data_IF_792096257761
#
_entry.id   IF_792096257761
#
_cell.length_a   1.000
_cell.length_b   1.000
_cell.length_c   1.000
_cell.angle_alpha   90.00
_cell.angle_beta   90.00
_cell.angle_gamma   90.00
#
_symmetry.space_group_name_H-M   'P 1'
#
loop_
_entity.id
_entity.type
_entity.pdbx_description
1 polymer ?
#
# COMPACT_ATOMS: atom_id res chain seq x y z
N UNK A 1 10.40 -17.04 -36.96
CA UNK A 1 9.37 -16.13 -35.99
C UNK A 1 8.42 -15.36 -36.76
N UNK A 2 9.47 -14.44 -37.90
CA UNK A 2 8.50 -13.68 -38.51
C UNK A 2 7.74 -13.97 -39.21
N UNK A 3 7.91 -15.09 -40.14
CA UNK A 3 7.24 -15.30 -40.92
C UNK A 3 5.66 -16.12 -40.63
N UNK A 4 5.83 -16.08 -38.88
CA UNK A 4 4.38 -16.53 -38.41
C UNK A 4 3.82 -15.70 -37.84
N UNK A 5 4.63 -14.50 -37.36
CA UNK A 5 4.06 -13.09 -37.72
C UNK A 5 2.84 -12.76 -38.57
N UNK A 6 3.95 -12.63 -39.87
CA UNK A 6 3.64 -11.80 -40.85
C UNK A 6 2.31 -12.72 -41.91
N UNK A 7 2.51 -14.09 -41.81
CA UNK A 7 1.23 -14.94 -41.71
C UNK A 7 -0.16 -14.50 -41.22
N UNK A 8 0.00 -14.72 -40.23
CA UNK A 8 -0.83 -14.31 -38.87
C UNK A 8 -1.87 -12.81 -39.36
N UNK A 9 -0.66 -12.11 -39.89
CA UNK A 9 -1.40 -10.30 -39.86
C UNK A 9 -1.92 -10.55 -41.02
N UNK A 10 -1.70 -11.20 -41.89
CA UNK A 10 -1.81 -11.74 -43.54
C UNK A 10 -3.48 -12.21 -43.24
N UNK A 11 -3.80 -13.24 -42.25
CA UNK A 11 -4.83 -13.72 -42.01
C UNK A 11 -6.10 -12.60 -41.48
N UNK A 12 -5.48 -11.61 -40.61
CA UNK A 12 -6.85 -10.62 -40.19
C UNK A 12 -6.27 -9.89 -38.80
N UNK A 13 -6.58 -9.11 -38.56
CA UNK A 13 -6.27 -8.22 -37.54
C UNK A 13 -6.84 -9.02 -36.12
N UNK A 14 -6.25 -9.29 -35.59
CA UNK A 14 -5.75 -9.78 -33.58
C UNK A 14 -6.10 -11.30 -33.90
N UNK A 15 -5.37 -11.98 -34.85
CA UNK A 15 -5.14 -13.50 -35.36
C UNK A 15 -3.53 -13.57 -34.33
N UNK A 16 -4.64 -14.76 -33.71
CA UNK A 16 -3.04 -15.69 -33.11
C UNK A 16 -1.92 -16.01 -33.89
N UNK A 17 -0.82 -15.65 -33.62
CA UNK A 17 0.36 -16.20 -34.01
C UNK A 17 0.74 -17.29 -32.50
N UNK A 18 0.85 -18.40 -32.92
CA UNK A 18 1.20 -19.83 -31.80
C UNK A 18 2.19 -19.94 -32.59
N UNK A 19 3.27 -20.01 -31.29
CA UNK A 19 4.50 -20.37 -31.16
C UNK A 19 4.53 -21.91 -30.30
N UNK A 20 4.78 -22.65 -30.75
CA UNK A 20 4.99 -24.24 -29.86
C UNK A 20 6.33 -24.35 -29.40
N UNK A 21 6.07 -25.22 -28.20
CA UNK A 21 7.64 -25.78 -27.22
C UNK A 21 8.34 -25.77 -28.35
N UNK A 22 9.54 -26.31 -27.91
CA UNK A 22 10.89 -26.81 -28.47
C UNK A 22 12.34 -25.81 -28.61
N UNK A 23 12.88 -25.79 -29.61
CA UNK A 23 14.49 -25.43 -29.34
C UNK A 23 13.71 -23.37 -29.45
N UNK A 24 14.64 -22.98 -28.83
CA UNK A 24 14.34 -21.46 -28.87
C UNK A 24 14.49 -20.96 -29.95
N UNK A 25 13.36 -20.02 -30.12
CA UNK A 25 12.93 -19.08 -31.40
C UNK A 25 14.28 -17.89 -30.89
N UNK A 26 15.44 -18.09 -31.89
CA UNK A 26 16.42 -17.26 -31.83
C UNK A 26 15.57 -15.81 -32.64
N UNK A 27 15.76 -14.99 -32.12
CA UNK A 27 15.19 -13.56 -32.32
C UNK A 27 15.78 -12.05 -32.74
N UNK A 28 17.27 -12.70 -32.86
CA UNK A 28 19.12 -12.17 -33.25
C UNK A 28 18.78 -10.69 -32.38
N UNK A 29 18.87 -9.56 -32.94
CA UNK A 29 18.80 -8.59 -31.93
C UNK A 29 17.46 -8.08 -31.19
N UNK A 30 16.31 -8.62 -31.39
CA UNK A 30 15.27 -8.63 -30.93
C UNK A 30 14.57 -8.40 -32.02
N UNK A 31 13.05 -7.96 -31.47
CA UNK A 31 11.73 -8.90 -32.64
C UNK A 31 10.81 -7.39 -32.56
N UNK A 32 10.65 -6.34 -33.09
CA UNK A 32 9.44 -4.97 -33.32
C UNK A 32 8.43 -5.89 -33.91
N UNK A 33 6.98 -5.42 -32.95
CA UNK A 33 5.46 -5.58 -33.23
C UNK A 33 5.08 -4.26 -33.54
N UNK A 34 6.04 -3.26 -33.77
CA UNK A 34 5.11 -2.06 -34.47
C UNK A 34 4.09 -2.01 -35.59
N UNK A 35 2.96 -1.90 -35.84
CA UNK A 35 2.19 -1.69 -37.07
C UNK A 35 1.74 -3.31 -37.37
N UNK A 36 2.01 -4.65 -36.35
CA UNK A 36 1.36 -5.58 -35.84
C UNK A 36 -0.12 -5.39 -35.07
N UNK A 37 -0.81 -6.03 -35.48
CA UNK A 37 -2.08 -6.60 -34.64
C UNK A 37 -2.12 -7.96 -34.44
N UNK A 38 -1.73 -9.02 -34.74
CA UNK A 38 -1.33 -10.42 -34.14
C UNK A 38 -1.18 -10.25 -32.71
N UNK A 39 -1.61 -11.00 -31.85
CA UNK A 39 -1.72 -11.85 -30.50
C UNK A 39 -0.62 -13.15 -30.43
N UNK A 40 0.33 -12.61 -29.79
CA UNK A 40 1.64 -13.55 -29.31
C UNK A 40 1.29 -14.95 -28.38
N UNK A 41 1.31 -15.80 -28.92
CA UNK A 41 0.81 -17.03 -27.94
C UNK A 41 2.15 -18.21 -28.16
N UNK A 42 2.26 -18.67 -26.75
CA UNK A 42 3.26 -19.59 -26.60
C UNK A 42 2.53 -21.04 -25.86
N UNK A 43 3.55 -22.05 -25.81
CA UNK A 43 3.01 -23.22 -25.36
C UNK A 43 3.40 -23.20 -23.91
N UNK A 44 3.57 -21.92 -23.03
CA UNK A 44 4.24 -22.03 -21.94
C UNK A 44 5.59 -21.48 -21.42
N UNK A 45 5.48 -20.64 -20.22
CA UNK A 45 7.17 -20.19 -19.53
C UNK A 45 7.85 -21.29 -18.86
N UNK A 46 8.71 -22.24 -19.19
CA UNK A 46 9.32 -23.17 -18.44
C UNK A 46 10.77 -22.72 -17.86
N UNK A 47 11.16 -22.96 -16.49
CA UNK A 47 11.99 -22.65 -16.50
C UNK A 47 13.38 -22.67 -16.57
N UNK A 48 13.15 -23.50 -17.47
CA UNK A 48 14.96 -23.47 -18.39
C UNK A 48 14.73 -23.57 -20.05
N UNK A 49 15.64 -23.43 -20.54
CA UNK A 49 15.44 -22.94 -22.03
C UNK A 49 16.15 -24.27 -22.80
N UNK A 50 16.10 -25.42 -21.83
CA UNK A 50 16.52 -26.95 -22.58
C UNK A 50 14.79 -27.56 -21.94
N UNK A 51 13.97 -27.07 -21.80
CA UNK A 51 12.66 -27.83 -21.42
C UNK A 51 11.48 -27.70 -22.31
N UNK A 52 11.46 -28.53 -23.50
CA UNK A 52 11.16 -28.35 -24.82
C UNK A 52 9.82 -28.24 -24.56
N UNK A 53 9.16 -28.21 -23.84
CA UNK A 53 7.71 -28.17 -23.52
C UNK A 53 7.52 -26.45 -23.82
N UNK A 54 8.33 -25.78 -23.44
CA UNK A 54 7.87 -24.14 -23.03
C UNK A 54 8.26 -23.51 -25.18
N UNK A 55 7.82 -22.42 -24.41
CA UNK A 55 8.19 -21.50 -25.68
C UNK A 55 9.04 -20.50 -25.24
N UNK A 56 10.55 -20.47 -25.99
CA UNK A 56 11.31 -19.40 -25.75
C UNK A 56 11.37 -18.53 -26.82
N UNK A 57 11.48 -17.09 -26.38
CA UNK A 57 11.98 -16.19 -27.65
C UNK A 57 13.55 -16.01 -27.02
N UNK A 58 14.77 -16.01 -27.74
CA UNK A 58 16.21 -15.79 -27.34
C UNK A 58 16.84 -14.85 -28.08
N UNK A 59 16.88 -13.68 -27.37
CA UNK A 59 18.17 -13.15 -28.07
C UNK A 59 19.60 -13.38 -28.15
N UNK A 60 20.26 -13.27 -29.71
CA UNK A 60 21.43 -14.00 -29.43
C UNK A 60 22.49 -12.61 -29.18
N UNK A 61 21.93 -11.40 -29.44
CA UNK A 61 22.72 -9.95 -29.11
C UNK A 61 21.32 -9.07 -28.60
N UNK A 62 21.70 -7.81 -28.46
CA UNK A 62 20.88 -6.82 -28.24
C UNK A 62 21.24 -5.59 -28.32
N UNK A 63 20.47 -4.77 -28.82
CA UNK A 63 20.47 -3.01 -28.89
C UNK A 63 19.23 -2.57 -28.75
N UNK A 64 18.34 -3.52 -27.72
CA UNK A 64 16.96 -2.77 -27.41
C UNK A 64 16.24 -4.03 -26.81
N UNK A 65 15.10 -4.68 -26.84
CA UNK A 65 13.99 -5.27 -26.07
C UNK A 65 14.09 -6.60 -27.29
N UNK A 66 13.98 -7.74 -26.58
CA UNK A 66 13.88 -8.73 -26.67
C UNK A 66 12.69 -9.03 -27.69
N UNK A 67 11.33 -8.34 -26.81
CA UNK A 67 10.24 -8.30 -27.66
C UNK A 67 9.70 -6.41 -27.45
N UNK A 68 9.44 -6.11 -28.30
CA UNK A 68 9.14 -4.84 -28.49
C UNK A 68 7.76 -4.18 -28.99
N UNK A 69 6.84 -4.05 -27.90
CA UNK A 69 5.41 -4.18 -28.28
C UNK A 69 4.71 -2.13 -28.84
N UNK A 70 6.27 -1.12 -28.69
CA UNK A 70 6.08 0.09 -28.89
C UNK A 70 5.63 -0.25 -30.86
N UNK A 71 4.21 0.91 -30.57
CA UNK A 71 3.47 0.90 -31.64
C UNK A 71 2.61 -0.47 -32.28
N UNK A 72 2.64 -1.33 -31.47
CA UNK A 72 1.63 -2.30 -31.84
C UNK A 72 0.27 -1.72 -31.87
N UNK A 73 -0.72 -2.50 -32.50
CA UNK A 73 -1.99 -1.88 -33.18
C UNK A 73 -3.04 -2.81 -32.49
N UNK A 74 -4.28 -2.41 -30.67
CA UNK A 74 -4.54 -2.84 -31.04
C UNK A 74 -6.09 -3.14 -32.46
N UNK A 75 -6.38 -4.63 -32.72
CA UNK A 75 -7.23 -4.58 -33.91
C UNK A 75 -8.47 -3.95 -33.73
N UNK A 76 -8.99 -3.34 -34.68
CA UNK A 76 -10.00 -2.79 -34.60
C UNK A 76 -11.15 -3.52 -34.84
N UNK A 77 -12.44 -3.07 -33.48
CA UNK A 77 -13.58 -3.57 -33.66
C UNK A 77 -13.76 -4.46 -32.63
N UNK A 78 -12.17 -5.18 -31.92
CA UNK A 78 -12.18 -5.85 -30.88
C UNK A 78 -12.05 -5.37 -29.87
N UNK A 79 -13.74 -5.56 -29.42
CA UNK A 79 -14.42 -5.58 -27.98
C UNK A 79 -13.36 -5.99 -26.85
N UNK A 80 -12.67 -7.02 -26.91
CA UNK A 80 -11.94 -7.44 -25.71
C UNK A 80 -11.23 -6.85 -25.11
N UNK A 81 -10.06 -7.86 -23.88
CA UNK A 81 -8.07 -7.82 -23.99
C UNK A 81 -8.05 -8.81 -25.04
N UNK A 82 -6.77 -8.25 -25.81
CA UNK A 82 -6.17 -9.02 -26.83
C UNK A 82 -4.54 -9.13 -25.81
N UNK A 83 -4.68 -11.05 -26.10
CA UNK A 83 -3.71 -11.48 -24.68
C UNK A 83 -2.37 -12.06 -25.54
N UNK A 84 -1.52 -11.63 -25.12
CA UNK A 84 -0.16 -12.20 -25.39
C UNK A 84 0.48 -12.55 -23.73
N UNK A 85 1.08 -14.16 -24.41
CA UNK A 85 1.28 -14.83 -23.06
C UNK A 85 1.66 -16.46 -23.49
N UNK A 86 2.27 -16.82 -22.20
CA UNK A 86 2.83 -18.38 -22.34
C UNK A 86 4.25 -19.02 -23.18
N UNK A 87 5.08 -17.76 -22.58
CA UNK A 87 6.30 -17.97 -23.10
C UNK A 87 7.64 -17.34 -22.30
N UNK A 88 8.50 -17.74 -22.71
CA UNK A 88 10.36 -16.93 -21.93
C UNK A 88 10.46 -16.14 -22.89
N UNK A 89 11.14 -15.05 -22.26
CA UNK A 89 11.62 -14.41 -23.14
C UNK A 89 13.21 -14.11 -22.14
N UNK A 90 14.19 -14.32 -22.95
CA UNK A 90 15.52 -14.66 -22.34
C UNK A 90 16.46 -13.26 -23.57
N UNK A 91 17.24 -12.55 -22.91
CA UNK A 91 18.08 -11.73 -23.40
C UNK A 91 19.51 -12.46 -23.68
N UNK A 92 20.63 -11.63 -24.75
CA UNK A 92 21.56 -11.97 -25.12
C UNK A 92 22.84 -11.86 -23.59
N UNK A 93 22.21 -11.58 -21.82
CA UNK A 93 23.18 -12.11 -21.26
C UNK A 93 24.04 -11.28 -20.68
N UNK A 94 24.31 -10.06 -22.01
CA UNK A 94 25.46 -8.98 -22.26
C UNK A 94 24.82 -7.73 -20.75
N UNK A 95 25.66 -6.88 -20.58
CA UNK A 95 25.62 -5.90 -19.19
C UNK A 95 25.24 -4.63 -20.51
N UNK A 96 24.28 -3.92 -20.28
CA UNK A 96 24.21 -2.53 -20.34
C UNK A 96 23.60 -1.67 -19.92
N UNK A 97 24.99 -0.79 -19.68
CA UNK A 97 25.28 0.62 -18.54
C UNK A 97 24.16 1.44 -19.10
N UNK A 98 23.31 1.56 -20.40
CA UNK A 98 22.58 2.29 -20.69
C UNK A 98 20.95 1.80 -20.71
N UNK A 99 20.69 0.50 -20.22
CA UNK A 99 19.48 -0.12 -19.92
C UNK A 99 18.25 0.22 -20.88
N UNK A 100 19.07 -0.19 -22.20
CA UNK A 100 17.76 -0.06 -23.27
C UNK A 100 17.45 -1.61 -23.89
N UNK A 101 18.23 -2.43 -23.16
CA UNK A 101 18.28 -3.78 -23.63
C UNK A 101 17.36 -4.99 -22.68
N UNK A 102 16.43 -4.21 -23.05
CA UNK A 102 15.01 -4.91 -22.07
C UNK A 102 14.55 -6.04 -22.56
N UNK A 103 13.72 -6.55 -21.60
CA UNK A 103 13.37 -8.62 -21.91
C UNK A 103 12.16 -8.03 -23.24
N UNK A 104 10.96 -6.98 -21.87
CA UNK A 104 9.69 -6.71 -23.03
C UNK A 104 9.71 -5.55 -22.90
N UNK A 105 9.27 -4.99 -23.90
CA UNK A 105 8.89 -2.98 -23.82
C UNK A 105 8.16 -2.85 -23.85
N UNK A 106 6.87 -2.15 -23.27
CA UNK A 106 5.88 -1.54 -23.76
C UNK A 106 5.36 -0.24 -23.96
N UNK A 107 4.83 0.17 -24.65
CA UNK A 107 4.60 2.02 -25.09
C UNK A 107 3.63 1.61 -26.30
N UNK A 108 2.99 3.01 -25.91
CA UNK A 108 1.56 3.26 -26.70
C UNK A 108 0.36 2.34 -26.59
N UNK A 109 0.40 1.24 -25.68
CA UNK A 109 -0.29 0.05 -25.43
C UNK A 109 -1.76 0.24 -24.75
N UNK A 110 -2.77 -0.15 -25.29
CA UNK A 110 -3.91 -0.43 -24.18
C UNK A 110 -4.72 -1.69 -24.12
N UNK A 111 -5.73 -1.71 -23.51
CA UNK A 111 -6.41 -2.83 -23.37
C UNK A 111 -5.88 -3.98 -24.00
N UNK A 112 -4.88 -4.73 -23.27
CA UNK A 112 -3.96 -6.00 -23.41
C UNK A 112 -4.06 -6.33 -22.00
N UNK A 113 -3.84 -8.00 -22.25
CA UNK A 113 -3.54 -8.71 -21.25
C UNK A 113 -1.90 -9.39 -21.41
N UNK A 114 -1.54 -8.90 -20.74
CA UNK A 114 0.07 -10.24 -20.68
C UNK A 114 0.18 -11.18 -19.34
N UNK A 115 0.35 -12.34 -19.89
CA UNK A 115 -0.29 -13.56 -19.25
C UNK A 115 0.93 -14.55 -19.17
N UNK A 116 1.72 -15.17 -18.31
CA UNK A 116 2.18 -16.28 -18.03
C UNK A 116 3.92 -16.32 -18.81
N UNK A 117 3.98 -15.32 -18.26
CA UNK A 117 5.95 -14.45 -19.18
C UNK A 117 6.84 -15.00 -17.99
N UNK A 118 7.96 -15.66 -18.45
CA UNK A 118 9.13 -15.19 -17.25
C UNK A 118 10.05 -14.77 -18.45
N UNK A 119 11.21 -13.93 -18.04
CA UNK A 119 11.95 -12.67 -18.29
C UNK A 119 13.07 -13.06 -17.64
N UNK A 120 14.33 -13.35 -18.43
CA UNK A 120 15.58 -13.06 -17.71
C UNK A 120 16.77 -12.51 -18.86
N UNK A 121 18.04 -13.20 -18.24
CA UNK A 121 19.46 -12.44 -18.85
C UNK A 121 18.86 -11.42 -19.47
N UNK A 122 18.59 -10.27 -19.11
CA UNK A 122 18.35 -9.00 -19.80
C UNK A 122 19.60 -7.93 -19.73
N UNK A 123 20.29 -7.01 -20.70
CA UNK A 123 20.98 -6.01 -19.93
C UNK A 123 20.56 -4.97 -20.00
N UNK A 124 19.60 -5.00 -20.19
CA UNK A 124 18.42 -3.23 -19.35
C UNK A 124 17.48 -3.92 -18.46
N UNK A 125 16.24 -3.63 -18.48
CA UNK A 125 15.24 -4.15 -17.53
C UNK A 125 14.53 -5.49 -18.29
N UNK A 126 13.83 -6.11 -17.47
CA UNK A 126 12.87 -7.14 -17.65
C UNK A 126 11.88 -6.72 -18.68
N UNK A 127 11.01 -5.86 -17.82
CA UNK A 127 10.07 -5.57 -18.23
C UNK A 127 9.86 -3.82 -17.85
N UNK A 128 9.71 -3.38 -19.27
CA UNK A 128 9.62 -1.53 -19.38
C UNK A 128 8.46 -1.23 -20.02
N UNK A 129 7.72 -0.37 -19.16
CA UNK A 129 6.77 0.46 -19.38
C UNK A 129 6.82 1.76 -19.67
N UNK A 130 7.87 1.90 -21.24
CA UNK A 130 7.92 3.43 -21.34
C UNK A 130 6.84 4.72 -21.99
N UNK A 131 6.86 5.64 -21.04
CA UNK A 131 6.01 6.92 -21.78
C UNK A 131 7.15 7.71 -22.22
N UNK A 132 7.20 8.15 -23.42
CA UNK A 132 7.28 9.74 -23.91
C UNK A 132 5.69 10.24 -23.72
N UNK A 133 5.93 11.57 -23.27
CA UNK A 133 5.26 12.53 -24.32
C UNK A 133 3.69 12.11 -25.02
N UNK A 134 2.70 10.93 -24.24
CA UNK A 134 1.36 10.61 -24.84
C UNK A 134 1.00 8.99 -25.00
N UNK A 135 2.28 8.38 -24.56
CA UNK A 135 2.59 6.83 -24.89
C UNK A 135 2.42 5.75 -23.60
N UNK A 136 1.73 6.01 -22.97
CA UNK A 136 1.57 5.26 -21.98
C UNK A 136 1.10 4.07 -21.99
N UNK A 137 0.87 3.65 -21.27
CA UNK A 137 0.63 1.64 -20.57
C UNK A 137 -0.96 1.86 -19.66
N UNK A 138 -1.74 1.71 -20.62
CA UNK A 138 -3.46 2.22 -20.46
C UNK A 138 -4.43 0.74 -20.36
N UNK A 139 -4.80 0.71 -19.45
CA UNK A 139 -5.78 -0.29 -19.44
C UNK A 139 -5.46 -1.59 -19.31
N UNK A 140 -4.25 -1.96 -18.86
CA UNK A 140 -3.67 -3.33 -19.56
C UNK A 140 -3.68 -4.03 -17.78
N UNK A 141 -3.95 -5.45 -18.37
CA UNK A 141 -3.47 -5.97 -17.30
C UNK A 141 -2.42 -7.01 -17.20
N UNK A 142 -0.99 -7.61 -16.16
CA UNK A 142 0.17 -8.11 -16.70
C UNK A 142 -0.08 -8.95 -15.54
N UNK A 143 -0.50 -10.87 -15.54
CA UNK A 143 -0.50 -11.31 -14.83
C UNK A 143 0.28 -12.23 -14.97
N UNK A 144 0.65 -12.81 -13.63
CA UNK A 144 1.87 -14.27 -13.42
C UNK A 144 2.99 -14.04 -14.35
N UNK A 145 3.53 -12.65 -14.46
CA UNK A 145 4.99 -12.49 -14.93
C UNK A 145 6.11 -12.49 -13.84
N UNK A 146 7.10 -13.31 -14.07
CA UNK A 146 8.29 -13.50 -13.58
C UNK A 146 9.46 -12.84 -13.78
N UNK A 147 10.23 -12.15 -12.98
CA UNK A 147 11.65 -11.42 -13.86
C UNK A 147 12.55 -12.25 -13.16
N UNK A 148 13.78 -13.00 -13.82
CA UNK A 148 15.35 -12.84 -12.98
C UNK A 148 16.07 -11.82 -12.86
N UNK A 149 17.20 -11.96 -11.84
CA UNK A 149 18.18 -11.16 -12.01
C UNK A 149 18.51 -10.46 -13.60
N UNK A 150 18.30 -9.08 -14.05
CA UNK A 150 18.96 -8.54 -15.13
C UNK A 150 20.36 -9.05 -15.08
N UNK A 151 21.33 -8.77 -15.79
CA UNK A 151 22.86 -8.81 -16.02
C UNK A 151 23.13 -7.19 -15.95
N UNK A 152 24.03 -7.66 -14.24
CA UNK A 152 24.59 -6.33 -13.56
C UNK A 152 23.47 -5.23 -13.17
N UNK A 153 22.49 -5.82 -12.54
CA UNK A 153 21.39 -5.21 -12.13
C UNK A 153 21.85 -4.47 -11.10
N UNK A 154 22.95 -4.24 -10.11
CA UNK A 154 23.21 -3.24 -8.81
C UNK A 154 24.30 -2.30 -9.67
N UNK A 155 25.76 -2.55 -10.39
CA UNK A 155 26.49 -2.06 -11.06
C UNK A 155 26.15 -1.19 -11.73
N UNK A 156 25.20 -1.34 -12.45
CA UNK A 156 24.34 -0.25 -13.20
C UNK A 156 23.10 0.13 -13.18
N UNK A 157 22.76 -0.28 -11.89
CA UNK A 157 21.46 0.44 -11.46
C UNK A 157 20.20 -0.21 -12.09
N UNK A 158 20.00 -1.27 -13.27
CA UNK A 158 18.91 -2.25 -13.66
C UNK A 158 17.75 -2.59 -12.98
N UNK A 159 16.56 -1.91 -12.92
CA UNK A 159 15.67 -2.73 -12.33
C UNK A 159 14.95 -3.88 -13.22
N UNK A 160 14.59 -4.69 -12.44
CA UNK A 160 13.61 -5.73 -12.74
C UNK A 160 12.83 -4.96 -13.61
N UNK A 161 11.63 -4.14 -12.92
CA UNK A 161 10.83 -3.88 -13.53
C UNK A 161 10.74 -2.15 -14.01
N UNK A 162 10.23 -1.63 -14.43
CA UNK A 162 10.18 -0.37 -14.43
C UNK A 162 8.64 0.31 -15.40
N UNK A 163 8.38 1.34 -14.51
CA UNK A 163 6.59 1.34 -15.79
C UNK A 163 7.11 3.09 -15.17
N UNK A 164 6.88 3.86 -16.17
CA UNK A 164 6.41 5.05 -16.29
C UNK A 164 5.13 5.40 -16.77
N UNK A 165 4.63 6.30 -15.77
CA UNK A 165 3.12 6.98 -16.65
C UNK A 165 2.18 5.83 -16.67
N UNK A 166 1.50 4.23 -15.38
CA UNK A 166 0.85 3.28 -15.41
C UNK A 166 -0.50 4.36 -15.55
N UNK A 167 -1.59 3.95 -16.41
CA UNK A 167 -2.80 4.37 -16.09
C UNK A 167 -3.91 3.12 -16.13
N UNK A 168 -4.39 2.60 -15.12
CA UNK A 168 -5.78 1.76 -14.86
C UNK A 168 -5.53 0.18 -15.34
N UNK A 169 -3.34 0.25 -14.61
CA UNK A 169 -2.81 -0.85 -15.31
C UNK A 169 -3.01 -1.53 -13.92
N UNK A 170 -3.30 -3.08 -14.06
CA UNK A 170 -3.62 -3.97 -13.23
C UNK A 170 -2.35 -5.11 -12.99
N UNK A 171 -1.20 -5.23 -11.78
CA UNK A 171 -0.20 -6.11 -12.01
C UNK A 171 -0.77 -7.36 -10.69
N UNK A 172 -0.87 -8.44 -11.46
CA UNK A 172 -1.69 -9.28 -10.39
C UNK A 172 -0.75 -10.74 -10.10
N UNK A 173 -0.55 -11.08 -9.08
CA UNK A 173 0.63 -12.23 -8.78
C UNK A 173 1.84 -12.17 -9.71
N UNK A 174 2.51 -11.16 -10.31
CA UNK A 174 3.91 -10.52 -10.67
C UNK A 174 5.16 -10.77 -9.75
N UNK A 175 5.78 -11.32 -9.96
CA UNK A 175 7.50 -11.05 -9.11
C UNK A 175 8.55 -10.96 -9.69
N UNK A 176 9.33 -11.12 -8.78
CA UNK A 176 11.21 -10.65 -9.01
C UNK A 176 11.43 -11.78 -8.17
N UNK A 177 12.64 -12.11 -9.02
CA UNK A 177 13.31 -13.60 -8.07
C UNK A 177 15.05 -12.72 -8.32
N UNK A 178 15.93 -12.62 -7.50
CA UNK A 178 17.15 -12.61 -7.69
C UNK A 178 17.56 -14.42 -7.82
N UNK A 179 18.70 -14.32 -8.90
CA UNK A 179 19.31 -15.58 -9.30
C UNK A 179 21.05 -15.02 -8.52
N UNK A 180 21.27 -14.12 -7.87
CA UNK A 180 22.61 -13.90 -7.46
C UNK A 180 22.38 -13.60 -5.91
N UNK A 181 23.09 -14.05 -5.50
CA UNK A 181 23.61 -14.11 -3.85
C UNK A 181 23.84 -12.49 -3.48
N UNK A 182 24.42 -11.55 -4.45
CA UNK A 182 24.41 -9.80 -3.78
C UNK A 182 24.82 -9.83 -5.38
N UNK A 183 24.61 -7.92 -5.17
CA UNK A 183 24.41 -7.38 -6.69
C UNK A 183 23.45 -7.26 -7.55
N UNK A 184 22.00 -8.03 -7.02
CA UNK A 184 20.63 -7.84 -7.89
C UNK A 184 20.43 -6.38 -7.65
N UNK A 185 20.12 -5.75 -6.93
CA UNK A 185 19.42 -4.43 -6.35
C UNK A 185 20.16 -3.15 -6.69
N UNK A 186 19.69 -2.27 -7.62
CA UNK A 186 20.58 -0.78 -7.64
C UNK A 186 20.31 0.09 -6.76
N UNK A 187 20.67 1.02 -6.07
CA UNK A 187 20.07 2.00 -5.17
C UNK A 187 18.66 2.88 -5.75
N UNK A 188 18.24 2.86 -7.47
CA UNK A 188 17.12 3.25 -7.90
C UNK A 188 15.83 2.49 -7.66
N UNK A 189 16.14 1.31 -6.92
CA UNK A 189 15.17 0.04 -6.08
C UNK A 189 15.09 -1.02 -8.15
N UNK A 190 14.27 -2.45 -7.57
CA UNK A 190 14.17 -3.11 -8.57
C UNK A 190 13.22 -3.19 -9.07
N UNK A 191 12.07 -2.48 -8.30
CA UNK A 191 10.40 -2.32 -9.14
C UNK A 191 10.51 -1.00 -8.64
N UNK A 192 10.46 0.02 -10.42
CA UNK A 192 10.34 1.11 -10.21
C UNK A 192 9.18 1.60 -10.96
N UNK A 193 8.12 2.76 -10.23
CA UNK A 193 6.92 3.16 -10.94
C UNK A 193 7.46 4.82 -10.73
N UNK A 194 7.04 5.45 -12.10
CA UNK A 194 7.35 6.30 -12.11
C UNK A 194 6.47 7.00 -12.64
N UNK A 195 6.14 8.87 -12.33
CA UNK A 195 5.19 9.90 -12.97
C UNK A 195 5.20 10.43 -13.42
N UNK A 196 5.90 10.80 -14.31
CA UNK A 196 6.53 12.48 -14.91
C UNK A 196 5.47 13.28 -15.63
N UNK A 197 4.30 13.55 -16.00
CA UNK A 197 3.68 14.61 -16.22
C UNK A 197 2.65 14.56 -14.73
N UNK A 198 1.68 16.04 -15.61
CA UNK A 198 0.85 16.51 -14.85
C UNK A 198 -1.07 15.74 -15.12
N UNK A 199 -0.73 14.31 -15.46
CA UNK A 199 -1.78 13.76 -16.23
C UNK A 199 -2.31 13.33 -14.83
N UNK A 200 -3.06 12.90 -14.64
CA UNK A 200 -4.15 12.58 -13.71
C UNK A 200 -5.28 11.94 -14.28
N UNK A 201 -5.86 10.77 -14.05
CA UNK A 201 -7.46 10.84 -13.51
C UNK A 201 -7.64 8.79 -14.06
N UNK A 202 -6.93 7.78 -13.24
CA UNK A 202 -7.19 6.58 -12.55
C UNK A 202 -6.08 5.69 -11.67
N UNK A 203 -6.65 4.94 -10.70
CA UNK A 203 -5.43 4.26 -9.99
C UNK A 203 -4.98 2.95 -11.00
N UNK A 204 -3.86 2.56 -10.56
CA UNK A 204 -3.20 1.38 -11.39
C UNK A 204 -3.12 0.45 -9.73
N UNK A 205 -3.30 -0.61 -10.16
CA UNK A 205 -3.65 -1.79 -8.80
C UNK A 205 -2.18 -2.62 -9.18
N UNK A 206 -1.67 -2.69 -8.10
CA UNK A 206 -0.26 -4.02 -7.78
C UNK A 206 -0.91 -4.95 -6.60
N UNK A 207 -1.28 -6.14 -6.89
CA UNK A 207 -1.79 -7.03 -6.38
C UNK A 207 -1.30 -8.52 -6.35
N UNK A 208 -0.91 -8.72 -5.04
CA UNK A 208 -0.05 -10.20 -5.04
C UNK A 208 1.03 -9.85 -5.13
N UNK A 209 1.57 -9.08 -5.64
CA UNK A 209 3.58 -9.02 -6.22
C UNK A 209 4.21 -9.54 -5.04
N UNK A 210 4.99 -10.89 -5.75
CA UNK A 210 6.12 -11.05 -4.84
C UNK A 210 7.34 -10.69 -5.02
N UNK A 211 8.22 -10.89 -4.11
CA UNK A 211 9.53 -10.69 -4.19
C UNK A 211 10.21 -11.88 -3.75
N UNK A 212 11.55 -12.21 -4.32
CA UNK A 212 12.15 -13.44 -3.80
C UNK A 212 13.88 -13.08 -3.73
N UNK A 213 14.49 -13.35 -2.62
CA UNK A 213 15.92 -12.91 -2.53
C UNK A 213 16.69 -12.52 -3.24
N UNK A 214 16.36 -10.96 -2.67
CA UNK A 214 16.97 -9.84 -2.89
C UNK A 214 17.71 -9.05 -1.80
N UNK A 215 18.63 -8.49 -2.49
CA UNK A 215 19.96 -8.21 -1.37
C UNK A 215 19.75 -6.21 -1.65
N UNK A 216 19.12 -5.81 -1.12
CA UNK A 216 18.98 -4.35 -0.87
C UNK A 216 20.40 -3.43 -0.75
N UNK A 217 20.88 -2.45 -1.24
CA UNK A 217 22.27 -1.84 -1.32
C UNK A 217 22.07 -0.95 0.31
N UNK A 218 23.02 0.05 0.31
CA UNK A 218 22.94 1.28 1.02
C UNK A 218 22.23 2.27 0.51
N UNK A 219 21.05 3.14 1.03
CA UNK A 219 19.99 4.02 0.71
C UNK A 219 19.10 3.09 -0.65
N UNK A 220 19.09 2.17 -0.94
CA UNK A 220 18.33 1.03 -1.65
C UNK A 220 16.85 1.12 -1.42
N UNK A 221 16.07 0.27 -2.04
CA UNK A 221 14.84 0.20 -1.76
C UNK A 221 13.96 -0.77 -2.82
N UNK A 222 13.88 -1.66 -2.62
CA UNK A 222 13.10 -2.83 -3.29
C UNK A 222 11.86 -2.15 -4.44
N UNK A 223 10.65 -1.44 -3.67
CA UNK A 223 9.75 -0.35 -4.69
C UNK A 223 10.07 0.87 -4.54
N UNK A 224 10.90 1.44 -5.39
CA UNK A 224 10.72 2.60 -5.65
C UNK A 224 9.67 3.09 -6.17
N UNK A 225 8.58 4.35 -5.75
CA UNK A 225 7.68 4.54 -6.12
C UNK A 225 7.20 6.47 -5.99
N UNK A 226 7.65 6.65 -7.50
CA UNK A 226 7.50 8.06 -7.64
C UNK A 226 6.14 8.27 -7.98
N UNK A 227 5.40 8.13 -8.32
CA UNK A 227 3.75 8.02 -8.60
C UNK A 227 2.69 8.34 -7.51
N UNK A 228 1.82 8.70 -8.55
CA UNK A 228 0.37 9.36 -7.81
C UNK A 228 -0.66 8.29 -7.58
N UNK A 229 -1.80 7.80 -6.90
CA UNK A 229 -2.82 7.07 -6.90
C UNK A 229 -2.68 5.27 -6.91
N UNK A 230 -1.70 5.11 -7.14
CA UNK A 230 -1.31 3.22 -6.97
C UNK A 230 -1.78 2.99 -5.99
N UNK A 231 -2.31 1.61 -6.05
CA UNK A 231 -2.46 0.91 -4.66
C UNK A 231 -1.98 -0.27 -4.79
N UNK A 232 -1.05 -0.63 -3.82
CA UNK A 232 -0.37 -2.05 -3.48
C UNK A 232 -1.74 -2.73 -2.42
N UNK A 233 -1.87 -4.14 -2.93
CA UNK A 233 -2.03 -4.84 -1.65
C UNK A 233 -1.44 -6.19 -2.19
N UNK A 234 -1.31 -6.72 -0.71
CA UNK A 234 -0.59 -8.17 -0.44
C UNK A 234 0.32 -8.63 -0.84
N UNK A 235 1.31 -7.74 -0.81
CA UNK A 235 2.33 -7.66 -1.71
C UNK A 235 3.50 -8.37 -0.29
N UNK A 236 4.20 -9.65 -0.84
CA UNK A 236 4.83 -10.80 -0.46
C UNK A 236 6.27 -10.52 -0.57
N UNK A 237 7.07 -10.87 0.53
CA UNK A 237 8.65 -10.40 0.75
C UNK A 237 9.14 -11.69 1.25
N UNK A 238 9.47 -12.47 0.69
CA UNK A 238 10.45 -13.82 0.83
C UNK A 238 11.87 -13.44 0.83
N UNK A 239 12.42 -14.12 1.29
CA UNK A 239 13.89 -14.06 1.82
C UNK A 239 14.76 -12.18 1.47
N UNK A 240 13.85 -11.28 1.08
CA UNK A 240 14.45 -9.99 1.23
C UNK A 240 15.27 -9.92 2.21
N UNK A 241 16.52 -9.41 2.27
CA UNK A 241 17.57 -8.65 3.05
C UNK A 241 18.22 -7.54 2.15
N UNK A 242 18.90 -6.67 3.28
CA UNK A 242 20.10 -5.76 2.95
C UNK A 242 21.16 -6.68 2.85
N UNK A 243 22.27 -5.63 1.85
CA UNK A 243 23.61 -6.09 1.48
C UNK A 243 24.45 -5.69 3.40
N UNK A 244 25.38 -6.68 3.18
CA UNK A 244 26.12 -6.64 4.83
C UNK A 244 26.53 -4.90 4.99
N UNK A 245 26.26 -4.50 6.49
CA UNK A 245 26.58 -3.38 6.67
C UNK A 245 25.78 -2.39 5.76
N UNK A 246 24.74 -2.61 5.32
CA UNK A 246 24.12 -1.47 4.32
C UNK A 246 22.63 -0.55 5.23
N UNK A 247 22.77 0.61 5.25
CA UNK A 247 21.84 1.50 6.30
C UNK A 247 21.23 2.04 5.24
N UNK A 248 19.65 2.77 5.74
CA UNK A 248 18.97 3.44 4.81
C UNK A 248 18.17 2.61 3.70
N UNK A 249 17.65 1.31 3.87
CA UNK A 249 17.44 0.19 3.29
C UNK A 249 15.64 0.49 3.42
N UNK A 250 15.21 0.04 2.65
CA UNK A 250 13.46 -0.11 2.73
C UNK A 250 12.48 -1.06 1.80
N UNK A 251 11.53 -1.35 2.10
CA UNK A 251 11.13 -2.67 1.66
C UNK A 251 10.10 -1.75 0.17
N UNK A 252 9.69 -0.25 0.37
CA UNK A 252 8.88 0.22 -0.01
C UNK A 252 9.10 1.72 0.29
N UNK A 253 9.63 2.62 -0.88
CA UNK A 253 9.97 3.90 -0.89
C UNK A 253 9.32 5.00 -1.71
N UNK A 254 8.45 6.04 -1.02
CA UNK A 254 7.29 6.62 -1.57
C UNK A 254 8.42 7.98 -2.04
N UNK A 255 8.72 9.03 -3.57
CA UNK A 255 8.77 9.99 -3.33
C UNK A 255 8.62 11.15 -4.08
N UNK A 256 8.12 12.19 -4.06
CA UNK A 256 7.66 12.89 -4.69
C UNK A 256 7.69 13.16 -6.10
N UNK A 257 6.48 12.55 -6.82
CA UNK A 257 6.79 13.04 -8.39
C UNK A 257 6.72 14.14 -9.08
N UNK A 258 7.13 14.97 -10.13
CA UNK A 258 6.85 16.17 -10.33
C UNK A 258 5.50 17.14 -10.11
N UNK A 259 4.47 16.23 -9.95
CA UNK A 259 3.36 16.29 -10.07
C UNK A 259 2.79 15.82 -8.66
N UNK A 260 2.75 16.48 -7.27
CA UNK A 260 2.68 16.00 -6.14
C UNK A 260 0.92 15.79 -5.85
N UNK A 261 0.29 14.84 -6.09
CA UNK A 261 -1.48 14.27 -5.00
C UNK A 261 -1.39 13.35 -4.29
N UNK A 262 -0.33 12.70 -4.04
CA UNK A 262 -0.75 11.68 -3.40
C UNK A 262 -1.30 10.84 -3.94
N UNK A 263 -2.26 10.01 -2.69
CA UNK A 263 -3.60 9.02 -2.82
C UNK A 263 -2.52 7.72 -2.83
N UNK A 264 -1.67 7.26 -2.73
CA UNK A 264 -1.20 6.27 -2.65
C UNK A 264 -1.99 5.05 -1.79
N UNK A 265 -1.99 3.94 -1.87
CA UNK A 265 -2.40 3.44 -0.85
C UNK A 265 -1.79 2.15 -0.57
N UNK A 266 -1.50 1.55 0.16
CA UNK A 266 -0.72 0.64 0.55
C UNK A 266 -1.39 -0.42 1.65
N UNK A 267 -1.59 -1.58 1.16
CA UNK A 267 -2.58 -2.46 2.00
C UNK A 267 -1.84 -3.83 2.11
N UNK A 268 -1.52 -4.53 3.65
CA UNK A 268 -1.12 -6.05 3.79
C UNK A 268 -0.61 -6.24 5.15
N UNK A 269 0.36 -7.12 5.05
CA UNK A 269 1.44 -6.91 6.07
C UNK A 269 2.56 -6.06 5.59
N UNK A 270 2.85 -5.37 6.80
CA UNK A 270 3.90 -4.43 6.43
C UNK A 270 5.34 -4.75 6.94
N UNK A 271 6.25 -5.03 6.50
CA UNK A 271 7.56 -5.48 6.92
C UNK A 271 7.81 -4.57 8.30
N UNK A 272 8.53 -4.78 8.81
CA UNK A 272 9.16 -3.82 10.12
C UNK A 272 11.11 -3.86 9.82
N UNK A 273 11.18 -3.08 11.29
CA UNK A 273 12.74 -3.40 11.28
C UNK A 273 12.89 -4.75 11.96
N UNK A 274 13.38 -5.81 11.30
CA UNK A 274 13.91 -7.51 11.95
C UNK A 274 14.62 -6.84 13.02
N UNK A 275 15.20 -8.00 12.89
CA UNK A 275 16.56 -8.69 14.43
C UNK A 275 17.57 -8.71 14.02
N UNK A 276 17.80 -9.00 12.56
CA UNK A 276 18.87 -9.56 11.90
C UNK A 276 19.59 -8.23 11.63
N UNK A 277 21.30 -8.75 11.58
CA UNK A 277 21.53 -7.79 11.15
C UNK A 277 21.56 -7.18 9.37
N UNK A 278 21.03 -8.29 8.47
CA UNK A 278 20.73 -8.56 6.96
C UNK A 278 19.12 -7.84 6.95
N UNK A 279 18.38 -7.41 7.82
CA UNK A 279 17.29 -7.47 7.54
C UNK A 279 16.99 -6.00 7.37
N UNK A 280 15.97 -5.63 6.31
CA UNK A 280 15.79 -3.99 5.76
C UNK A 280 15.51 -3.11 6.63
N UNK A 281 15.91 -2.22 6.81
CA UNK A 281 15.21 -1.22 7.99
C UNK A 281 14.29 -0.54 8.02
N UNK A 282 13.82 -0.44 7.12
CA UNK A 282 12.10 0.15 7.11
C UNK A 282 11.25 -0.77 6.12
N UNK A 283 9.93 -0.61 6.46
CA UNK A 283 9.12 -1.09 5.56
C UNK A 283 9.00 0.10 4.85
N UNK A 284 8.05 0.82 4.94
CA UNK A 284 7.21 1.91 4.48
C UNK A 284 8.07 3.42 4.28
N UNK A 285 8.89 4.02 3.67
CA UNK A 285 9.94 4.83 3.77
C UNK A 285 8.82 6.12 2.79
N UNK A 286 8.19 6.64 3.55
CA UNK A 286 7.35 7.63 2.96
C UNK A 286 8.04 9.08 3.05
N UNK A 287 8.40 9.14 1.37
CA UNK A 287 8.61 10.95 1.48
C UNK A 287 7.80 11.86 0.56
N UNK A 288 6.55 11.05 0.39
CA UNK A 288 5.39 11.77 0.15
C UNK A 288 4.34 12.11 0.58
N UNK A 289 3.98 13.28 0.17
CA UNK A 289 2.52 13.58 1.33
C UNK A 289 1.12 13.17 1.08
N UNK A 290 -0.20 12.69 1.60
CA UNK A 290 -1.47 12.55 1.34
C UNK A 290 -1.59 11.13 1.01
N UNK A 291 -0.13 10.03 1.45
CA UNK A 291 -0.40 8.57 1.22
C UNK A 291 -1.71 7.83 2.37
N UNK A 292 -2.04 6.90 2.16
CA UNK A 292 -2.42 5.79 3.16
C UNK A 292 -1.89 4.42 3.09
N UNK A 293 -1.24 4.02 4.07
CA UNK A 293 -1.24 2.57 4.73
C UNK A 293 -2.09 1.79 5.85
N UNK A 294 -2.44 1.00 5.32
CA UNK A 294 -3.40 0.27 6.08
C UNK A 294 -2.78 -1.40 6.26
N UNK A 295 -3.00 -2.16 7.69
CA UNK A 295 -2.27 -3.48 7.85
C UNK A 295 -1.94 -3.92 8.82
N UNK A 296 -1.30 -4.95 8.88
CA UNK A 296 -0.58 -6.02 10.19
C UNK A 296 0.51 -5.39 10.03
N UNK A 297 1.31 -5.32 11.14
CA UNK A 297 2.47 -5.25 11.70
C UNK A 297 3.48 -6.44 11.29
N UNK A 298 3.84 -6.06 10.39
CA UNK A 298 5.31 -7.45 10.51
C UNK A 298 6.31 -7.15 11.68
N UNK A 299 7.45 -7.06 11.31
CA UNK A 299 8.80 -6.48 13.06
C UNK A 299 8.63 -5.91 13.19
N UNK A 300 9.69 -5.59 14.79
CA UNK A 300 9.55 -4.66 15.69
C UNK A 300 9.93 -3.33 14.82
N UNK A 301 8.86 -2.37 14.91
CA UNK A 301 8.59 -1.17 14.62
C UNK A 301 9.72 -0.49 13.42
N UNK A 302 9.34 0.71 13.08
CA UNK A 302 9.75 1.23 11.24
C UNK A 302 9.43 1.07 10.33
N UNK A 303 7.88 0.05 10.69
CA UNK A 303 7.29 -0.23 9.28
C UNK A 303 6.28 0.90 8.60
N UNK A 304 6.05 1.86 9.04
CA UNK A 304 6.00 3.37 8.39
C UNK A 304 7.04 3.90 8.68
N UNK A 305 8.17 4.79 7.99
CA UNK A 305 8.78 6.08 8.11
C UNK A 305 8.02 7.18 7.96
N UNK A 306 7.40 8.26 8.64
CA UNK A 306 7.26 9.57 7.59
C UNK A 306 8.55 10.58 7.74
N UNK A 307 9.69 10.58 6.81
CA UNK A 307 10.11 12.07 6.41
C UNK A 307 9.66 13.29 6.60
N UNK A 308 11.23 14.08 7.04
CA UNK A 308 10.43 15.81 7.09
C UNK A 308 9.17 16.22 6.41
N UNK A 309 8.76 16.78 6.74
CA UNK A 309 7.83 17.34 5.66
C UNK A 309 6.65 17.00 5.22
N UNK A 310 6.42 15.70 5.54
CA UNK A 310 5.26 14.66 5.26
C UNK A 310 4.21 15.36 5.97
N UNK A 311 3.17 15.42 5.41
CA UNK A 311 2.11 15.77 5.90
C UNK A 311 0.53 15.18 5.03
N UNK A 312 -0.87 15.16 5.71
CA UNK A 312 -1.81 14.42 5.34
C UNK A 312 -1.76 12.87 5.24
N UNK A 313 -0.75 12.42 5.63
CA UNK A 313 -0.60 10.67 5.50
C UNK A 313 -1.43 10.18 6.15
N UNK A 314 -2.17 8.94 6.26
CA UNK A 314 -2.76 8.09 7.48
C UNK A 314 -1.58 6.65 7.33
N UNK A 315 -1.90 6.27 8.68
CA UNK A 315 -1.01 5.28 8.64
C UNK A 315 -1.89 4.22 9.90
N UNK A 316 -2.80 3.41 10.00
CA UNK A 316 -3.23 2.49 10.44
C UNK A 316 -3.04 1.04 10.54
N UNK A 317 -2.47 0.56 11.49
CA UNK A 317 -2.06 -0.98 11.66
C UNK A 317 -2.68 -1.60 12.95
N UNK A 318 -3.32 -2.09 12.39
CA UNK A 318 -4.76 -3.21 12.77
C UNK A 318 -4.01 -4.36 13.90
N UNK A 319 -2.96 -4.57 13.61
CA UNK A 319 -2.78 -6.25 14.39
C UNK A 319 -0.64 -6.22 14.38
N UNK A 320 -0.32 -7.06 15.16
CA UNK A 320 1.24 -7.43 14.67
C UNK A 320 1.54 -9.04 14.62
N UNK A 321 2.60 -9.02 14.12
CA UNK A 321 3.22 -10.37 14.26
C UNK A 321 3.58 -10.73 16.20
N UNK A 322 3.96 -11.74 16.36
CA UNK A 322 3.92 -11.99 18.04
C UNK A 322 5.33 -10.89 18.34
N UNK A 323 6.11 -10.78 19.75
CA UNK A 323 6.87 -9.89 20.10
C UNK A 323 6.83 -8.48 19.71
N UNK A 324 5.74 -7.97 19.13
CA UNK A 324 6.27 -6.58 18.42
C UNK A 324 5.71 -5.72 19.94
N UNK A 325 6.57 -5.01 20.44
CA UNK A 325 6.65 -3.96 21.59
C UNK A 325 7.09 -2.90 20.90
N UNK A 326 7.38 -1.89 19.73
CA UNK A 326 7.56 -0.76 19.32
C UNK A 326 6.58 -0.22 18.73
N UNK A 327 6.36 0.64 18.40
CA UNK A 327 5.10 1.41 17.47
C UNK A 327 5.68 1.58 16.53
N UNK A 328 4.60 0.56 15.40
CA UNK A 328 4.92 0.19 13.98
C UNK A 328 5.31 1.59 13.23
N UNK A 329 5.12 2.43 13.16
CA UNK A 329 5.29 3.77 12.47
C UNK A 329 6.67 5.06 13.97
N UNK A 330 6.99 5.75 12.71
CA UNK A 330 8.03 6.83 13.37
C UNK A 330 7.96 7.66 12.64
N UNK A 331 7.52 8.76 13.14
CA UNK A 331 6.89 10.13 12.51
C UNK A 331 8.45 11.62 12.41
N UNK A 332 9.19 11.66 11.73
CA UNK A 332 9.95 12.92 11.73
C UNK A 332 9.23 13.78 10.63
N UNK A 333 7.95 14.04 10.21
CA UNK A 333 7.65 14.57 9.32
C UNK A 333 7.73 16.00 10.14
N UNK A 334 7.34 16.63 11.67
CA UNK A 334 6.58 17.85 12.01
C UNK A 334 5.66 17.83 11.91
N UNK A 335 4.34 17.42 10.65
CA UNK A 335 3.54 17.92 10.74
C UNK A 335 2.37 17.61 11.56
N UNK A 336 1.44 18.41 11.99
CA UNK A 336 0.57 17.86 12.91
C UNK A 336 -0.46 16.85 11.68
N UNK A 337 -1.14 17.01 10.67
CA UNK A 337 -2.16 17.02 9.88
C UNK A 337 -2.14 14.81 9.71
N UNK A 338 -0.78 14.64 9.97
CA UNK A 338 -0.75 12.68 9.91
C UNK A 338 -1.73 12.16 11.18
N UNK A 339 -2.46 10.87 10.47
CA UNK A 339 -2.62 10.45 11.22
C UNK A 339 -2.27 9.25 11.59
N UNK A 340 -1.91 8.65 12.87
CA UNK A 340 -0.79 7.41 13.09
C UNK A 340 -1.57 6.42 14.01
N UNK A 341 -1.56 5.44 13.62
CA UNK A 341 -2.77 4.39 14.52
C UNK A 341 -1.73 3.65 14.63
N UNK A 342 -0.88 2.42 15.52
CA UNK A 342 -0.99 0.99 16.10
C UNK A 342 -1.87 0.61 17.13
N UNK A 343 -3.02 -0.39 16.67
CA UNK A 343 -3.86 -0.58 17.29
C UNK A 343 -3.39 -1.80 18.22
N UNK A 344 -2.36 -2.35 17.96
CA UNK A 344 -2.06 -3.51 19.20
C UNK A 344 -1.08 -3.09 19.98
N UNK A 345 -0.49 -1.95 20.06
CA UNK A 345 -0.20 -1.05 21.31
C UNK A 345 -0.73 0.27 21.55
N UNK A 346 -1.99 -0.13 21.12
CA UNK A 346 -2.98 1.08 21.43
C UNK A 346 -2.64 2.65 20.97
N UNK A 347 -1.05 2.91 20.43
CA UNK A 347 -0.16 4.53 19.99
C UNK A 347 -1.41 4.84 19.06
N UNK A 348 -1.74 6.17 19.37
CA UNK A 348 -2.48 6.93 18.51
C UNK A 348 -1.75 8.47 18.46
N UNK A 349 -1.99 9.08 17.11
CA UNK A 349 -1.33 10.53 16.22
C UNK A 349 -2.72 10.55 15.81
N UNK A 350 -3.09 11.64 15.53
CA UNK A 350 -4.35 12.55 15.04
C UNK A 350 -4.09 13.82 14.34
N UNK A 351 -4.48 13.78 12.98
CA UNK A 351 -4.32 15.22 12.36
C UNK A 351 -5.18 15.98 12.64
N UNK A 352 -4.37 17.43 13.56
CA UNK A 352 -5.29 18.44 12.88
C UNK A 352 -5.03 18.90 11.73
N UNK A 353 -6.41 18.81 10.87
CA UNK A 353 -6.82 18.81 9.45
C UNK A 353 -6.79 20.63 9.70
N UNK A 354 -5.86 21.32 9.05
CA UNK A 354 -5.94 23.01 9.15
C UNK A 354 -7.23 23.42 8.12
N UNK A 355 -8.23 23.08 8.37
CA UNK A 355 -9.43 24.08 7.54
C UNK A 355 -10.40 24.18 8.36
N UNK A 356 -11.26 25.71 8.94
CA UNK A 356 -12.11 26.09 9.55
C UNK A 356 -13.23 25.05 9.69
N UNK A 357 -12.72 23.43 10.73
CA UNK A 357 -13.89 22.81 10.68
C UNK A 357 -14.33 23.65 11.94
N UNK A 358 -15.83 24.47 11.52
CA UNK A 358 -16.76 24.61 12.27
C UNK A 358 -17.20 22.99 12.39
N UNK A 359 -17.38 22.87 14.05
CA UNK A 359 -18.01 21.43 14.61
C UNK A 359 -19.68 21.77 14.88
N UNK A 360 -20.41 22.18 13.66
CA UNK A 360 -21.53 21.53 13.67
C UNK A 360 -21.84 20.06 13.45
N UNK A 361 -21.94 19.29 14.55
CA UNK A 361 -22.47 18.12 14.58
C UNK A 361 -22.17 16.52 13.67
N UNK A 362 -21.74 15.95 14.08
CA UNK A 362 -21.90 14.34 14.00
C UNK A 362 -21.05 13.71 15.04
N UNK A 363 -21.51 12.39 15.79
CA UNK A 363 -20.78 12.00 16.21
C UNK A 363 -19.64 10.65 15.41
N UNK A 364 -18.76 10.82 16.14
CA UNK A 364 -17.72 9.58 15.96
C UNK A 364 -16.49 9.60 16.87
N UNK A 365 -15.78 8.62 17.77
CA UNK A 365 -14.99 8.79 18.60
C UNK A 365 -13.99 9.47 19.17
N UNK A 366 -14.63 10.05 20.25
CA UNK A 366 -14.18 10.99 21.61
C UNK A 366 -13.58 10.24 21.96
N UNK A 367 -12.10 10.46 22.09
CA UNK A 367 -10.94 10.16 23.22
C UNK A 367 -10.80 11.57 23.79
N UNK A 368 -11.92 12.32 25.02
CA UNK A 368 -11.68 13.23 25.46
C UNK A 368 -10.41 13.22 26.22
N UNK A 369 -9.22 13.88 26.04
CA UNK A 369 -8.31 14.52 26.67
C UNK A 369 -8.48 15.57 27.62
N UNK A 370 -9.90 15.38 28.03
CA UNK A 370 -9.62 16.32 29.07
C UNK A 370 -9.41 15.95 30.54
N UNK A 371 -8.09 16.58 31.42
CA UNK A 371 -7.71 15.92 32.75
C UNK A 371 -8.89 16.33 33.70
N UNK A 372 -8.66 14.61 34.01
CA UNK A 372 -9.84 14.49 35.21
C UNK A 372 -9.27 15.03 36.39
N UNK A 373 -10.30 16.25 36.39
CA UNK A 373 -10.48 16.99 37.95
C UNK A 373 -10.88 15.90 39.12
N UNK A 374 -9.88 15.35 39.75
CA UNK A 374 -10.63 14.65 41.21
C UNK A 374 -10.56 15.48 41.95
N UNK A 375 -11.68 15.48 42.24
CA UNK A 375 -12.53 16.69 43.45
C UNK A 375 -12.32 15.63 44.52
N UNK A 376 -11.43 16.42 45.64
CA UNK A 376 -11.65 15.14 47.33
C UNK A 376 -12.67 15.63 48.35
N UNK A 377 -13.26 16.36 48.00
CA UNK A 377 -14.83 16.77 48.77
C UNK A 377 -15.59 16.92 48.12
N UNK A 378 -16.85 17.11 48.79
CA UNK A 378 -18.24 17.62 48.29
C UNK A 378 -18.81 19.35 47.74
N UNK A 379 -18.67 18.99 46.54
CA UNK A 379 -19.22 20.63 45.91
C UNK A 379 -20.13 20.62 45.41
N UNK A 380 -20.96 21.24 46.29
CA UNK A 380 -22.05 21.53 44.84
C UNK A 380 -21.55 22.38 43.90
N UNK A 381 -21.75 21.88 42.42
CA UNK A 381 -21.91 22.93 41.27
C UNK A 381 -23.06 22.61 40.62
N UNK A 382 -22.81 24.26 39.75
CA UNK A 382 -24.09 24.87 39.22
C UNK A 382 -23.37 25.28 37.90
N UNK A 383 -24.05 24.34 36.64
CA UNK A 383 -23.53 24.29 35.59
C UNK A 383 -24.26 25.82 34.70
N UNK A 384 -23.83 26.60 34.60
CA UNK A 384 -25.38 27.42 32.94
C UNK A 384 -25.04 27.01 32.04
N UNK A 385 -25.04 27.12 31.53
CA UNK A 385 -25.65 26.96 30.04
C UNK A 385 -25.53 27.96 29.19
N UNK A 386 -24.74 28.11 28.45
CA UNK A 386 -24.64 29.35 27.33
C UNK A 386 -24.29 28.46 25.74
N UNK A 387 -23.83 27.05 25.81
CA UNK A 387 -23.68 26.24 24.72
C UNK A 387 -23.15 24.58 24.92
N UNK A 388 -23.01 24.18 25.87
CA UNK A 388 -22.47 22.58 25.85
C UNK A 388 -23.77 21.44 25.81
N UNK A 389 -23.96 20.78 24.96
CA UNK A 389 -24.67 19.01 25.59
C UNK A 389 -23.60 18.19 26.54
N UNK A 390 -22.43 18.02 26.89
CA UNK A 390 -22.17 16.83 27.64
C UNK A 390 -20.88 17.36 28.72
N UNK A 391 -21.25 16.56 30.17
CA UNK A 391 -20.31 16.62 31.28
C UNK A 391 -19.62 15.39 31.65
N UNK A 392 -18.72 15.17 32.03
CA UNK A 392 -18.07 14.31 32.60
C UNK A 392 -17.76 14.25 34.28
N UNK A 393 -18.13 13.71 35.03
CA UNK A 393 -18.29 13.97 36.41
C UNK A 393 -17.89 12.80 37.10
N UNK A 394 -16.61 12.69 37.76
CA UNK A 394 -16.65 11.55 38.73
C UNK A 394 -17.18 11.79 40.30
N UNK A 395 -17.88 11.18 40.82
CA UNK A 395 -18.53 11.04 41.95
C UNK A 395 -18.06 9.78 42.77
N UNK A 396 -18.14 10.32 44.40
CA UNK A 396 -17.89 10.07 45.03
C UNK A 396 -19.29 9.11 46.05
N UNK A 397 -19.44 8.56 47.18
CA UNK A 397 -19.77 8.46 48.01
C UNK A 397 -20.74 9.17 48.83
N UNK A 398 -19.92 10.75 48.51
CA UNK A 398 -20.05 11.55 49.60
C UNK A 398 -21.01 13.12 48.37
N UNK A 399 -20.54 12.80 47.13
CA UNK A 399 -21.42 14.36 46.47
C UNK A 399 -22.92 14.24 46.32
N UNK A 400 -23.69 15.14 46.49
CA UNK A 400 -25.11 15.41 46.37
C UNK A 400 -24.61 16.58 45.00
N UNK A 401 -26.13 15.89 44.34
CA UNK A 401 -26.12 16.43 42.89
C UNK A 401 -26.92 17.47 42.90
N UNK A 402 -27.37 19.21 42.35
CA UNK A 402 -28.77 20.04 42.08
C UNK A 402 -28.16 20.47 40.51
N UNK A 403 -29.29 19.93 40.20
CA UNK A 403 -29.48 20.25 38.62
C UNK A 403 -30.53 21.89 38.38
N UNK A 404 -30.21 22.80 37.79
CA UNK A 404 -31.06 23.94 37.35
C UNK A 404 -31.14 23.97 36.03
N UNK A 405 -32.25 23.04 35.62
CA UNK A 405 -32.56 22.62 33.99
C UNK A 405 -33.61 23.79 34.08
N UNK A 406 -33.70 25.45 34.17
CA UNK A 406 -34.61 26.12 33.93
C UNK A 406 -35.25 26.50 32.52
N UNK A 407 -36.62 25.76 32.12
CA UNK A 407 -37.34 26.11 31.09
C UNK A 407 -37.26 25.80 30.01
N UNK A 408 -35.83 24.17 29.40
CA UNK A 408 -35.29 24.06 28.43
C UNK A 408 -36.27 22.10 28.05
N UNK A 409 -36.76 22.50 27.21
CA UNK A 409 -37.98 21.35 26.81
C UNK A 409 -36.75 20.94 25.69
N UNK A 410 -36.43 18.95 26.26
CA UNK A 410 -36.24 18.79 25.34
C UNK A 410 -34.36 18.85 25.08
N UNK A 411 -33.85 19.02 26.47
CA UNK A 411 -32.29 19.10 26.52
C UNK A 411 -32.38 17.96 27.00
N UNK A 412 -31.15 16.84 26.28
CA UNK A 412 -30.66 15.93 26.59
C UNK A 412 -29.37 15.92 27.31
N UNK A 413 -29.18 15.80 28.52
CA UNK A 413 -27.70 15.62 29.16
C UNK A 413 -27.23 13.94 29.68
N UNK A 414 -25.91 14.07 28.59
CA UNK A 414 -25.23 12.92 29.02
C UNK A 414 -24.52 12.93 30.14
N UNK A 415 -24.78 11.95 31.23
CA UNK A 415 -23.58 11.88 32.61
C UNK A 415 -23.10 11.08 32.62
N UNK A 416 -21.47 10.82 32.38
CA UNK A 416 -20.55 9.20 32.77
C UNK A 416 -20.01 9.34 34.19
N UNK A 417 -20.63 8.85 34.78
CA UNK A 417 -20.32 8.35 36.32
C UNK A 417 -19.18 7.36 36.09
N UNK A 418 -17.96 8.06 37.12
CA UNK A 418 -16.40 6.70 37.57
C UNK A 418 -16.52 6.41 38.43
N UNK A 419 -15.99 5.41 38.81
CA UNK A 419 -16.39 4.96 40.39
C UNK A 419 -14.69 5.00 41.03
N UNK A 420 -14.82 5.32 42.12
CA UNK A 420 -13.65 5.94 42.49
C UNK A 420 -13.14 4.46 43.63
N UNK A 421 -11.84 4.32 43.68
CA UNK A 421 -11.15 2.74 44.56
C UNK A 421 -11.78 2.67 45.65
N UNK A 422 -12.81 3.53 46.45
CA UNK A 422 -13.26 2.97 47.97
C UNK A 422 -14.40 2.19 47.80
N UNK A 423 -15.23 1.98 46.63
CA UNK A 423 -16.58 0.90 47.13
C UNK A 423 -17.01 -0.32 46.56
N UNK A 424 -16.62 -1.27 47.08
CA UNK A 424 -16.83 -3.08 46.46
C UNK A 424 -18.79 -3.03 46.64
N UNK A 425 -19.01 -3.35 45.02
CA UNK A 425 -20.30 -3.99 45.23
C UNK A 425 -19.79 -5.18 44.06
N UNK A 426 -20.37 -5.82 44.36
CA UNK A 426 -20.78 -7.20 43.51
C UNK A 426 -21.71 -7.71 42.56
N UNK A 427 -21.60 -7.89 41.40
CA UNK A 427 -22.11 -8.35 40.36
C UNK A 427 -22.70 -9.19 40.14
N UNK A 428 -23.76 -9.74 39.85
CA UNK A 428 -24.44 -11.37 38.94
C UNK A 428 -25.31 -10.85 37.85
N UNK A 429 -25.47 -11.33 36.72
CA UNK A 429 -25.99 -11.20 35.47
C UNK A 429 -27.64 -11.71 35.64
N UNK A 430 -27.77 -11.65 35.34
CA UNK A 430 -28.49 -10.04 34.00
C UNK A 430 -29.11 -9.15 35.20
N UNK A 431 -28.76 -7.55 35.12
CA UNK A 431 -28.89 -6.53 35.66
C UNK A 431 -29.82 -6.56 37.12
N UNK A 432 -28.57 -5.80 38.14
CA UNK A 432 -29.37 -4.49 38.90
C UNK A 432 -27.91 -4.33 39.54
N UNK A 433 -27.86 -2.66 39.17
CA UNK A 433 -27.04 -2.31 39.83
C UNK A 433 -27.00 -1.82 41.40
N UNK A 434 -27.17 -2.62 42.27
CA UNK A 434 -26.97 -2.15 43.91
C UNK A 434 -25.53 -1.55 44.40
N UNK A 435 -26.27 0.08 44.93
CA UNK A 435 -25.51 0.86 45.69
C UNK A 435 -25.53 0.39 46.89
N UNK A 436 -24.33 0.02 47.88
CA UNK A 436 -23.97 -0.11 48.96
C UNK A 436 -24.34 0.85 50.47
N UNK A 437 -24.64 1.95 49.36
CA UNK A 437 -25.07 3.15 50.66
C UNK A 437 -26.33 4.15 49.76
N UNK A 438 -27.22 4.86 50.36
CA UNK A 438 -28.30 5.48 49.53
C UNK A 438 -27.92 5.71 48.14
N UNK A 439 -28.75 5.43 46.95
CA UNK A 439 -28.40 6.07 45.48
C UNK A 439 -28.60 7.89 45.98
N UNK A 440 -28.17 8.23 44.90
CA UNK A 440 -28.20 10.13 44.49
C UNK A 440 -29.10 10.47 44.44
N UNK A 441 -29.52 11.49 45.23
CA UNK A 441 -31.10 11.69 44.55
C UNK A 441 -30.65 13.33 43.54
N UNK A 442 -31.49 12.29 42.05
CA UNK A 442 -31.79 13.10 40.82
C UNK A 442 -33.20 14.30 41.27
N UNK A 443 -32.76 15.25 41.52
CA UNK A 443 -34.09 16.11 41.19
C UNK A 443 -33.95 16.99 39.69
N UNK A 444 -35.18 16.76 39.21
CA UNK A 444 -35.60 17.56 37.70
C UNK A 444 -36.56 18.33 38.08
N UNK A 445 -36.85 19.44 37.72
CA UNK A 445 -37.87 20.63 37.04
C UNK A 445 -38.60 19.80 36.74
N UNK A 446 -40.11 20.16 36.56
CA UNK A 446 -41.46 19.95 35.81
C UNK A 446 -41.14 19.67 34.71
N UNK A 447 -41.16 19.03 33.42
CA UNK A 447 -40.58 18.65 32.28
C UNK A 447 -39.84 18.83 31.46
N UNK A 448 -38.63 17.92 32.37
CA UNK A 448 -37.29 17.68 32.18
C UNK A 448 -37.07 15.78 32.22
N UNK A 449 -36.66 15.50 30.75
CA UNK A 449 -36.15 14.37 30.39
C UNK A 449 -34.87 14.13 31.13
N UNK A 450 -34.07 13.47 32.32
CA UNK A 450 -32.76 13.15 32.82
C UNK A 450 -31.92 11.86 32.44
N UNK A 451 -31.36 11.48 30.84
CA UNK A 451 -31.05 10.23 30.93
C UNK A 451 -29.89 10.20 31.94
N UNK A 452 -29.61 9.37 32.64
CA UNK A 452 -28.64 8.86 32.99
C UNK A 452 -27.53 7.21 32.38
N UNK A 453 -26.58 7.55 32.02
CA UNK A 453 -25.85 6.36 31.61
C UNK A 453 -24.91 5.69 32.38
N UNK A 454 -24.80 4.90 33.24
CA UNK A 454 -23.89 4.48 33.55
C UNK A 454 -22.69 3.57 32.84
N UNK A 455 -21.50 3.99 32.98
CA UNK A 455 -20.35 3.16 32.18
C UNK A 455 -19.43 2.35 33.71
N UNK A 456 -19.74 1.41 33.19
CA UNK A 456 -18.52 0.42 34.24
C UNK A 456 -17.49 0.15 33.37
N UNK A 457 -16.28 0.09 34.02
CA UNK A 457 -15.16 -0.32 33.37
C UNK A 457 -15.23 -1.88 32.23
N UNK A 458 -15.14 -1.52 30.61
CA UNK A 458 -14.84 -2.94 29.73
C UNK A 458 -16.68 -2.89 29.50
N UNK A 459 -16.55 -2.17 28.14
CA UNK A 459 -17.45 -1.98 26.66
C UNK A 459 -18.19 -2.87 26.66
N UNK A 460 -19.55 -2.53 26.64
CA UNK A 460 -20.79 -3.26 26.03
C UNK A 460 -21.29 -1.90 25.50
N UNK A 461 -21.68 -2.55 23.81
CA UNK A 461 -23.17 -1.49 23.61
C UNK A 461 -23.69 -2.09 23.36
N UNK A 462 -25.39 -2.01 23.26
CA UNK A 462 -26.15 -2.65 22.68
C UNK A 462 -27.15 -1.10 22.22
N UNK A 463 -27.81 -1.19 20.92
CA UNK A 463 -28.25 -0.36 19.99
C UNK A 463 -29.98 -0.07 20.57
N UNK A 464 -30.60 1.10 20.23
CA UNK A 464 -31.75 1.69 19.77
C UNK A 464 -32.64 1.19 19.45
#
# INVERSE_FOLDING_TARGET
>A
MIDTLDRAEALGEGTIAFFPGGDPYEVGSGISLAGYSVQVRGSGATGSTTDPRGTTFLASSQDGPVLDFSGWLRPQSFQGKTTHGGFNVVGSGVSDARKRNSGIRFSKLSSTLFADIAVRQTGGPGVEGVAQPGDAVYLCDFERIIVSTPVDAQVNDVPYWIFNEMNGVRLRGCGIRSTARTNDCGISGAVVFRSNRTYSAQSSLIDGFWVEYIHVPTDGTIFAVQANKYVFTDIQYFDAHKLPRATGTSHMRFTEPSFNLGGNLVRGVIPGNGTSATDIDTGIEMNQSGNAVTGVKGYNGQNVLLMPGIGGTTVELLGAEANASRPGWVDKSGSTSNTLVDHHLGERLYGRRKGKYSPSNKINGVHLGQKAVTYETAIDFTVSYESANFHVVTIDSSCSWTNVLDGVIGAEITVILKQGSAGGATLTFPSAVRWKAKPPILRSSSGARVGVKLAFDGEVWVEL
#
